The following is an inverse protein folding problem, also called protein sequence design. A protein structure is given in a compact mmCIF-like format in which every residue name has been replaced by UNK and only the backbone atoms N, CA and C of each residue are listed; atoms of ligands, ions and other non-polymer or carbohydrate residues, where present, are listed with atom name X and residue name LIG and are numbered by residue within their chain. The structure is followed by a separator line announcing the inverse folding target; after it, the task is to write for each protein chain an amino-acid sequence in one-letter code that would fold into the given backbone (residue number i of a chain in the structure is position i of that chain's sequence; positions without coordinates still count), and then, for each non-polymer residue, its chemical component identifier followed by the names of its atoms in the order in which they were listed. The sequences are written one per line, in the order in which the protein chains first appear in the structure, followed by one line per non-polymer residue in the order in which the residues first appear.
data_IF_750361777960
#
_entry.id   IF_750361777960
#
_cell.length_a   1.000
_cell.length_b   1.000
_cell.length_c   1.000
_cell.angle_alpha   90.00
_cell.angle_beta   90.00
_cell.angle_gamma   90.00
#
_symmetry.space_group_name_H-M   'P 1'
#
loop_
_entity.id
_entity.type
_entity.pdbx_description
1 polymer ?
#
# COMPACT_ATOMS: atom_id res chain seq x y z
N UNK A 1 0.72 -10.69 -7.91
CA UNK A 1 -0.36 -9.38 -8.00
C UNK A 1 -0.48 -9.32 -9.72
N UNK A 2 0.19 -8.98 -10.28
CA UNK A 2 0.49 -8.19 -11.42
C UNK A 2 0.07 -9.75 -12.27
N UNK A 3 0.73 -10.86 -12.20
CA UNK A 3 0.43 -11.79 -13.26
C UNK A 3 -1.04 -12.58 -12.70
N UNK A 4 -1.55 -12.16 -11.62
CA UNK A 4 -2.70 -12.99 -11.30
C UNK A 4 -4.28 -12.24 -12.19
N UNK A 5 -4.13 -11.04 -12.05
CA UNK A 5 -4.80 -9.93 -12.70
C UNK A 5 -4.89 -10.37 -13.84
N UNK A 6 -3.62 -10.20 -14.54
CA UNK A 6 -4.03 -10.81 -16.23
C UNK A 6 -4.06 -11.84 -16.51
N UNK A 7 -3.96 -13.04 -15.45
CA UNK A 7 -4.57 -13.96 -15.70
C UNK A 7 -6.24 -14.09 -15.45
N UNK A 8 -6.10 -13.25 -14.67
CA UNK A 8 -8.16 -12.88 -14.29
C UNK A 8 -8.82 -12.35 -15.73
N UNK A 9 -7.90 -11.26 -15.99
CA UNK A 9 -8.53 -10.00 -16.97
C UNK A 9 -8.42 -11.31 -18.31
N UNK A 10 -7.61 -12.11 -18.18
CA UNK A 10 -7.87 -13.28 -19.95
C UNK A 10 -9.47 -14.09 -20.07
N UNK A 11 -10.14 -13.90 -18.17
CA UNK A 11 -11.29 -14.68 -18.89
C UNK A 11 -12.72 -13.76 -18.30
N UNK A 12 -12.21 -12.65 -17.67
CA UNK A 12 -13.21 -11.77 -16.60
C UNK A 12 -12.87 -10.55 -17.03
N UNK A 13 -13.93 -9.81 -17.00
CA UNK A 13 -13.48 -8.02 -17.40
C UNK A 13 -12.77 -7.68 -15.93
N UNK A 14 -11.51 -6.57 -16.31
CA UNK A 14 -10.66 -6.27 -15.16
C UNK A 14 -10.81 -5.05 -15.23
N UNK A 15 -11.18 -4.03 -14.27
CA UNK A 15 -11.00 -2.92 -14.56
C UNK A 15 -10.54 -2.04 -13.43
N UNK A 16 -9.51 -1.42 -13.32
CA UNK A 16 -8.80 -0.39 -11.91
C UNK A 16 -9.36 0.47 -11.88
N UNK A 17 -9.97 1.12 -10.94
CA UNK A 17 -10.44 2.64 -10.41
C UNK A 17 -9.44 3.24 -9.68
N UNK A 18 -9.13 4.36 -10.05
CA UNK A 18 -7.91 4.60 -8.73
C UNK A 18 -8.27 6.27 -8.72
N UNK A 19 -8.13 5.91 -7.02
CA UNK A 19 -8.99 6.86 -6.21
C UNK A 19 -7.93 8.55 -6.06
N UNK A 20 -7.51 8.68 -4.73
CA UNK A 20 -6.61 9.72 -4.48
C UNK A 20 -4.89 9.65 -5.53
N UNK A 21 -4.65 8.06 -5.10
CA UNK A 21 -3.21 7.41 -5.21
C UNK A 21 -2.67 6.27 -5.52
N UNK A 22 -2.82 6.04 -6.71
CA UNK A 22 -2.08 4.56 -7.27
C UNK A 22 -1.28 4.79 -8.19
N UNK A 23 0.19 5.44 -7.69
CA UNK A 23 1.53 5.25 -8.08
C UNK A 23 2.39 4.17 -7.64
N UNK A 24 3.59 4.06 -8.02
CA UNK A 24 4.66 2.70 -7.74
C UNK A 24 3.88 1.52 -8.00
N UNK A 25 3.78 0.88 -6.79
CA UNK A 25 3.76 -0.51 -6.70
C UNK A 25 1.72 -0.12 -6.83
N UNK A 26 0.84 0.60 -6.60
CA UNK A 26 -0.32 0.97 -6.94
C UNK A 26 -0.58 0.59 -8.17
N UNK A 27 0.04 1.74 -9.12
CA UNK A 27 -0.18 1.56 -10.79
C UNK A 27 0.51 0.21 -11.02
N UNK A 28 1.86 -0.41 -10.81
CA UNK A 28 1.87 -1.67 -11.04
C UNK A 28 0.90 -2.50 -10.87
N UNK A 29 0.24 -2.84 -10.16
CA UNK A 29 -0.95 -3.39 -10.09
C UNK A 29 -2.13 -3.06 -11.02
N UNK A 30 -2.17 -1.64 -11.08
CA UNK A 30 -3.32 -1.29 -12.15
C UNK A 30 -3.30 -1.47 -13.60
N UNK A 31 -1.48 -1.42 -13.97
CA UNK A 31 -1.57 -1.81 -15.35
C UNK A 31 -1.67 -2.99 -15.78
N UNK A 32 -1.76 -4.00 -14.83
CA UNK A 32 -2.49 -4.98 -15.15
C UNK A 32 -3.54 -5.42 -15.97
N UNK A 33 -4.33 -4.69 -15.23
CA UNK A 33 -6.15 -4.50 -16.13
C UNK A 33 -6.22 -3.73 -17.48
N UNK A 34 -7.56 -4.21 -17.73
CA UNK A 34 -7.24 -4.20 -19.12
C UNK A 34 -8.01 -2.52 -19.64
N UNK A 35 -8.42 -2.57 -18.27
CA UNK A 35 -9.07 -0.51 -18.42
C UNK A 35 -8.30 -0.18 -16.54
N UNK A 36 -7.97 1.25 -17.26
CA UNK A 36 -7.27 2.15 -16.02
C UNK A 36 -8.37 3.43 -16.48
N UNK A 37 -9.18 3.33 -14.79
CA UNK A 37 -10.23 4.92 -14.78
C UNK A 37 -8.73 5.80 -13.79
N UNK A 38 -9.24 7.15 -13.87
CA UNK A 38 -8.56 7.67 -13.03
C UNK A 38 -9.50 8.91 -12.59
N UNK A 39 -9.38 9.86 -11.65
CA UNK A 39 -10.09 11.05 -11.19
C UNK A 39 -8.93 11.86 -12.18
N UNK A 40 -9.06 13.07 -12.32
CA UNK A 40 -8.65 14.10 -12.53
C UNK A 40 -7.26 14.90 -11.66
N UNK A 41 -7.27 14.46 -10.27
CA UNK A 41 -6.35 15.00 -9.27
C UNK A 41 -5.58 13.78 -8.84
N UNK A 42 -6.01 12.32 -9.26
CA UNK A 42 -5.35 11.39 -8.74
C UNK A 42 -3.93 11.21 -9.13
N UNK A 43 -2.89 10.81 -8.01
CA UNK A 43 -2.07 10.81 -8.07
C UNK A 43 -1.23 9.42 -8.56
N UNK A 44 -0.74 8.82 -9.81
CA UNK A 44 -0.32 8.17 -10.66
C UNK A 44 0.92 7.60 -11.12
N UNK A 45 1.25 6.76 -11.89
CA UNK A 45 2.48 6.88 -12.40
C UNK A 45 3.33 6.57 -11.24
N UNK A 46 4.44 7.50 -10.58
CA UNK A 46 5.55 6.62 -10.70
C UNK A 46 6.28 5.61 -10.88
N UNK A 47 6.13 5.42 -12.07
CA UNK A 47 6.75 3.89 -12.83
C UNK A 47 8.38 4.40 -12.08
N UNK A 48 9.18 3.76 -11.75
CA UNK A 48 10.31 4.09 -10.76
C UNK A 48 10.95 2.85 -9.46
N UNK A 49 11.81 2.59 -9.47
CA UNK A 49 12.69 1.92 -8.74
C UNK A 49 13.55 2.87 -7.57
N UNK A 50 13.09 2.28 -6.65
CA UNK A 50 14.40 3.41 -5.23
C UNK A 50 14.70 2.22 -4.24
N UNK A 51 15.95 1.82 -3.85
CA UNK A 51 16.60 1.24 -3.04
C UNK A 51 17.48 1.81 -2.02
N UNK A 52 17.90 1.23 -0.75
CA UNK A 52 19.00 1.50 -0.30
C UNK A 52 18.92 0.20 0.53
N UNK A 53 20.49 0.61 1.73
CA UNK A 53 20.40 0.13 3.31
C UNK A 53 20.88 1.19 3.94
N UNK A 54 20.23 1.11 5.14
CA UNK A 54 20.56 1.99 5.97
C UNK A 54 22.56 1.96 6.63
N UNK A 55 23.59 2.72 6.41
CA UNK A 55 24.65 2.56 7.24
C UNK A 55 24.78 3.40 8.43
N UNK A 56 24.95 2.89 9.72
CA UNK A 56 24.63 3.05 10.85
C UNK A 56 26.33 3.12 11.45
N UNK A 57 27.27 2.65 10.93
CA UNK A 57 28.64 2.92 11.41
C UNK A 57 28.48 4.10 12.11
N UNK A 58 28.71 5.04 11.66
CA UNK A 58 28.78 6.54 12.57
C UNK A 58 27.87 6.57 13.99
N UNK A 59 26.70 5.81 13.94
CA UNK A 59 25.59 6.57 14.96
C UNK A 59 26.08 5.56 15.98
N UNK A 60 26.89 4.03 15.44
CA UNK A 60 27.13 2.67 16.45
C UNK A 60 28.56 3.30 17.36
N UNK A 61 29.61 3.39 16.76
CA UNK A 61 30.35 4.34 17.46
C UNK A 61 30.25 5.65 18.60
N UNK A 62 29.24 6.28 17.84
CA UNK A 62 29.04 7.52 18.94
C UNK A 62 28.00 7.00 20.12
N UNK A 63 27.38 5.46 20.32
CA UNK A 63 26.33 5.11 21.35
C UNK A 63 27.59 4.12 22.07
N UNK A 64 28.60 3.89 21.31
CA UNK A 64 29.29 2.19 22.20
C UNK A 64 29.25 1.45 21.56
N UNK A 65 27.94 1.39 20.49
CA UNK A 65 27.43 -0.08 20.40
C UNK A 65 28.23 -0.92 19.38
N UNK A 66 28.77 -2.41 19.97
CA UNK A 66 29.35 -2.87 18.75
C UNK A 66 28.35 -3.78 18.08
N UNK A 67 28.54 -4.22 17.13
CA UNK A 67 27.85 -5.35 16.16
C UNK A 67 28.80 -5.73 15.19
N UNK A 68 29.21 -7.30 15.81
CA UNK A 68 29.83 -8.38 14.93
C UNK A 68 28.69 -9.16 14.30
N UNK A 69 28.85 -9.48 13.21
CA UNK A 69 28.44 -10.25 12.04
C UNK A 69 29.10 -11.48 11.72
N UNK A 70 28.22 -12.65 11.85
CA UNK A 70 28.89 -13.99 11.52
C UNK A 70 27.98 -14.75 10.38
N UNK A 71 29.33 -14.35 9.32
CA UNK A 71 28.35 -14.76 7.83
C UNK A 71 28.80 -15.94 7.38
N UNK A 72 28.02 -16.86 6.08
CA UNK A 72 28.33 -17.68 5.05
C UNK A 72 28.43 -17.09 3.83
N UNK A 73 29.22 -16.95 2.76
CA UNK A 73 28.81 -16.47 1.60
C UNK A 73 29.01 -15.19 1.03
N UNK A 74 29.91 -15.13 -0.02
CA UNK A 74 29.84 -13.47 -0.31
C UNK A 74 29.30 -12.68 -0.27
N UNK A 75 27.88 -12.98 -0.78
CA UNK A 75 27.03 -11.48 -0.53
C UNK A 75 26.19 -11.58 0.74
N UNK A 76 26.19 -12.58 1.62
CA UNK A 76 25.78 -12.92 2.70
C UNK A 76 25.37 -11.87 3.89
N UNK A 77 26.17 -10.71 3.86
CA UNK A 77 26.15 -9.70 4.56
C UNK A 77 25.36 -8.49 3.40
N UNK A 78 25.31 -8.13 2.41
CA UNK A 78 24.75 -7.28 1.57
C UNK A 78 23.42 -6.56 2.09
N UNK A 79 22.35 -6.45 2.84
CA UNK A 79 21.90 -6.44 3.91
C UNK A 79 21.78 -6.17 4.90
N UNK A 80 22.81 -7.14 5.54
CA UNK A 80 22.54 -7.07 6.85
C UNK A 80 23.81 -6.43 7.79
N UNK A 81 24.90 -6.35 6.93
CA UNK A 81 26.11 -5.18 7.07
C UNK A 81 25.50 -3.42 7.31
N UNK A 82 24.38 -3.41 8.07
CA UNK A 82 24.51 -2.08 8.47
C UNK A 82 25.28 -1.27 8.80
N UNK A 83 26.26 -1.75 9.41
CA UNK A 83 27.52 -1.10 10.32
C UNK A 83 28.79 -0.45 9.22
N UNK A 84 28.44 -0.66 7.85
CA UNK A 84 29.65 -1.04 6.88
C UNK A 84 28.68 0.09 5.94
N UNK A 85 29.02 0.83 5.04
CA UNK A 85 29.20 0.84 3.44
C UNK A 85 28.70 -0.44 2.90
N UNK A 86 28.62 -0.35 1.55
CA UNK A 86 28.65 -1.38 0.65
C UNK A 86 30.17 -1.43 0.18
N UNK A 87 30.58 -2.90 0.06
CA UNK A 87 31.87 -3.42 -0.85
C UNK A 87 31.68 -2.85 -2.09
N UNK A 88 32.64 -2.88 -3.23
CA UNK A 88 32.51 -2.59 -4.42
C UNK A 88 31.73 -3.45 -5.21
N UNK A 89 31.48 -4.89 -5.09
CA UNK A 89 31.33 -5.61 -5.59
C UNK A 89 29.81 -5.60 -5.58
N UNK A 90 29.59 -5.67 -3.81
CA UNK A 90 28.10 -5.43 -3.09
C UNK A 90 27.67 -4.21 -4.42
N UNK A 91 27.78 -3.27 -4.16
CA UNK A 91 27.26 -2.04 -4.64
C UNK A 91 26.94 -2.34 -5.74
N UNK A 92 28.00 -3.09 -6.76
CA UNK A 92 27.73 -3.58 -7.99
C UNK A 92 26.28 -4.03 -8.50
N UNK A 93 26.69 -5.54 -7.75
CA UNK A 93 24.91 -6.48 -7.25
C UNK A 93 23.98 -5.00 -7.13
N UNK A 94 23.65 -4.61 -6.15
CA UNK A 94 22.95 -4.05 -5.60
C UNK A 94 22.26 -3.31 -6.79
N UNK A 95 22.91 -2.01 -7.26
CA UNK A 95 22.65 -1.58 -8.30
C UNK A 95 22.19 -2.26 -9.59
N UNK A 96 22.84 -3.39 -9.79
CA UNK A 96 22.33 -4.01 -11.40
C UNK A 96 20.60 -4.77 -10.37
N UNK A 97 20.77 -5.05 -9.92
CA UNK A 97 19.48 -5.54 -8.71
C UNK A 97 18.58 -4.31 -8.83
N UNK A 98 18.54 -3.25 -9.12
CA UNK A 98 17.72 -1.87 -8.35
C UNK A 98 17.40 -1.56 -10.22
N UNK A 99 18.34 -1.71 -10.84
CA UNK A 99 18.33 -1.54 -12.48
C UNK A 99 16.95 -2.22 -13.57
N UNK A 100 17.44 -3.74 -13.40
CA UNK A 100 16.35 -4.65 -13.61
C UNK A 100 15.18 -4.51 -13.01
N UNK A 101 15.00 -4.69 -11.38
CA UNK A 101 13.55 -4.30 -11.38
C UNK A 101 12.96 -2.90 -12.22
N UNK A 102 13.61 -1.71 -12.33
CA UNK A 102 13.36 -0.81 -13.36
C UNK A 102 13.02 -0.94 -14.05
N UNK A 103 13.76 -1.94 -15.27
CA UNK A 103 13.89 -2.12 -16.54
C UNK A 103 12.48 -3.12 -16.56
N UNK A 104 11.73 -3.97 -15.88
CA UNK A 104 10.91 -5.16 -15.76
C UNK A 104 9.37 -3.97 -15.94
N UNK A 105 9.65 -3.35 -14.54
CA UNK A 105 8.80 -2.41 -14.27
C UNK A 105 8.20 -1.87 -15.63
N UNK A 106 9.30 -0.93 -16.12
CA UNK A 106 8.60 -0.01 -17.65
C UNK A 106 8.68 -0.94 -18.58
N UNK A 107 9.11 -1.85 -18.55
CA UNK A 107 8.66 -2.90 -19.74
C UNK A 107 7.33 -3.60 -20.05
N UNK A 108 6.65 -4.07 -18.39
CA UNK A 108 5.95 -4.56 -17.95
C UNK A 108 4.58 -3.40 -18.39
N UNK A 109 5.13 -1.87 -18.34
CA UNK A 109 4.08 -0.74 -18.05
C UNK A 109 3.55 -0.77 -19.96
N UNK A 110 4.83 -0.56 -20.57
CA UNK A 110 5.02 -0.03 -22.08
C UNK A 110 4.28 -1.15 -22.45
N UNK A 111 4.35 -2.50 -22.30
CA UNK A 111 3.58 -3.59 -22.89
C UNK A 111 2.28 -3.65 -22.28
N UNK A 112 1.87 -3.68 -21.08
CA UNK A 112 -0.09 -3.01 -20.75
C UNK A 112 -0.61 -2.20 -21.56
N UNK A 113 0.50 -0.79 -21.72
CA UNK A 113 -0.33 0.51 -22.60
C UNK A 113 0.12 0.38 -24.30
N UNK A 114 0.12 -0.61 -24.49
CA UNK A 114 0.43 -1.28 -25.87
C UNK A 114 1.42 0.03 -26.40
N UNK A 115 2.57 0.12 -25.80
CA UNK A 115 3.46 1.77 -26.38
C UNK A 115 4.89 1.13 -26.18
N UNK A 116 5.61 1.45 -27.31
CA UNK A 116 7.06 1.51 -27.16
C UNK A 116 7.52 1.96 -26.11
N UNK A 117 8.99 0.79 -25.89
CA UNK A 117 9.94 1.30 -24.11
C UNK A 117 10.52 2.73 -23.67
N UNK A 118 10.21 2.95 -25.42
CA UNK A 118 11.04 4.67 -25.13
C UNK A 118 10.05 5.58 -25.29
N UNK A 119 9.44 5.23 -25.62
CA UNK A 119 8.08 6.09 -25.18
C UNK A 119 7.76 6.37 -23.53
N UNK A 120 7.33 5.02 -22.90
CA UNK A 120 7.21 4.19 -21.58
C UNK A 120 8.57 5.48 -20.72
N UNK A 121 9.63 4.93 -21.38
CA UNK A 121 10.83 5.70 -20.98
C UNK A 121 10.27 7.49 -20.69
N UNK A 122 10.05 7.66 -21.90
CA UNK A 122 9.74 9.63 -21.55
C UNK A 122 8.52 9.77 -20.66
N UNK A 123 7.58 8.97 -20.08
CA UNK A 123 6.78 8.94 -19.17
C UNK A 123 7.09 8.25 -17.64
N UNK A 124 8.16 7.53 -17.53
CA UNK A 124 8.54 6.92 -16.54
C UNK A 124 9.30 7.64 -15.52
N UNK A 125 10.71 7.31 -14.86
CA UNK A 125 11.65 7.07 -14.56
C UNK A 125 11.55 8.14 -13.20
N UNK A 126 10.15 7.70 -12.03
CA UNK A 126 9.74 8.29 -11.21
C UNK A 126 8.94 8.92 -11.54
N UNK A 127 8.55 9.54 -12.00
CA UNK A 127 7.83 10.77 -12.05
C UNK A 127 5.83 10.16 -11.93
N UNK A 128 5.47 10.86 -11.19
CA UNK A 128 4.53 11.21 -10.80
C UNK A 128 3.38 12.40 -11.56
N UNK A 129 2.21 11.83 -12.08
CA UNK A 129 1.55 12.39 -12.77
C UNK A 129 0.15 12.86 -12.29
N UNK A 130 -0.31 14.05 -12.41
CA UNK A 130 -1.96 13.71 -11.80
C UNK A 130 -2.53 13.23 -12.68
N UNK A 131 -3.56 12.31 -12.98
CA UNK A 131 -4.72 11.49 -13.47
C UNK A 131 -4.85 11.97 -14.82
N UNK A 132 -5.34 13.30 -14.90
CA UNK A 132 -5.50 13.75 -16.33
C UNK A 132 -3.95 14.13 -17.38
N UNK A 133 -2.72 14.42 -16.91
CA UNK A 133 -1.89 14.28 -17.00
C UNK A 133 -1.67 12.81 -17.88
N UNK A 134 -1.85 11.64 -16.97
CA UNK A 134 -1.52 10.34 -17.00
C UNK A 134 -2.27 9.90 -18.02
N UNK A 135 -3.42 10.13 -18.67
CA UNK A 135 -4.56 10.27 -19.45
C UNK A 135 -4.00 10.57 -20.59
N UNK A 136 -3.32 12.08 -21.12
CA UNK A 136 -2.96 12.44 -21.87
C UNK A 136 -1.63 11.93 -22.20
N UNK A 137 -0.97 11.10 -21.59
CA UNK A 137 0.38 10.47 -21.47
C UNK A 137 0.04 8.65 -21.76
N UNK A 138 -1.37 8.42 -22.24
CA UNK A 138 -1.82 7.24 -22.23
C UNK A 138 -0.99 6.08 -21.33
N UNK A 139 -0.73 6.56 -19.91
CA UNK A 139 -0.92 6.02 -18.58
C UNK A 139 -2.04 5.46 -17.95
N UNK A 140 -3.04 5.90 -18.15
CA UNK A 140 -4.66 6.05 -17.99
C UNK A 140 -5.83 5.87 -19.04
N UNK A 141 -6.38 5.26 -19.47
CA UNK A 141 -7.27 5.02 -20.15
C UNK A 141 -8.71 6.13 -20.31
N UNK A 142 -9.08 6.07 -18.94
CA UNK A 142 -10.59 7.20 -18.83
C UNK A 142 -10.19 8.29 -17.61
N UNK A 143 -10.59 9.13 -17.84
CA UNK A 143 -11.24 9.91 -16.59
C UNK A 143 -12.27 9.86 -16.01
N UNK A 144 -12.45 9.69 -14.36
CA UNK A 144 -13.77 9.59 -13.86
C UNK A 144 -13.43 8.95 -12.63
N UNK A 145 -14.68 8.64 -11.56
CA UNK A 145 -14.64 7.82 -10.48
C UNK A 145 -15.19 6.32 -10.74
N UNK A 146 -15.24 5.95 -9.42
CA UNK A 146 -15.62 4.11 -9.44
C UNK A 146 -16.89 3.94 -10.18
N UNK A 147 -18.01 4.78 -10.02
CA UNK A 147 -19.30 4.99 -11.24
C UNK A 147 -18.57 4.60 -12.75
N UNK A 148 -17.66 5.61 -13.02
CA UNK A 148 -17.25 5.06 -14.44
C UNK A 148 -16.42 3.88 -14.00
N UNK A 149 -15.58 3.35 -13.87
CA UNK A 149 -15.49 1.60 -13.41
C UNK A 149 -16.28 0.97 -13.67
N UNK A 150 -17.39 1.24 -13.29
CA UNK A 150 -18.74 0.44 -12.64
C UNK A 150 -19.24 0.28 -14.16
N UNK A 151 -19.86 1.39 -14.86
CA UNK A 151 -20.08 1.39 -16.56
C UNK A 151 -19.38 0.57 -17.45
N UNK A 152 -17.94 0.66 -17.19
CA UNK A 152 -17.12 0.16 -18.02
C UNK A 152 -17.12 -1.30 -17.76
N UNK A 153 -16.83 -1.92 -17.26
CA UNK A 153 -16.91 -2.98 -16.39
C UNK A 153 -18.62 -3.79 -16.68
N UNK A 154 -19.16 -2.95 -16.84
CA UNK A 154 -20.92 -3.31 -17.56
C UNK A 154 -20.77 -3.91 -18.67
N UNK A 155 -20.37 -2.59 -19.61
CA UNK A 155 -19.83 -2.73 -21.43
C UNK A 155 -19.15 -3.75 -21.33
N UNK A 156 -17.66 -3.87 -20.84
CA UNK A 156 -16.83 -5.07 -21.17
C UNK A 156 -17.40 -6.62 -20.90
N UNK A 157 -18.68 -6.36 -19.60
CA UNK A 157 -19.07 -7.62 -19.74
C UNK A 157 -20.53 -8.20 -20.47
N UNK A 158 -21.21 -7.06 -21.17
CA UNK A 158 -22.44 -7.02 -21.77
C UNK A 158 -23.59 -7.18 -21.16
N UNK A 159 -23.32 -6.54 -20.33
CA UNK A 159 -24.44 -5.91 -19.27
C UNK A 159 -25.60 -4.87 -19.63
N UNK A 160 -26.47 -4.36 -20.02
CA UNK A 160 -26.93 -3.33 -19.78
C UNK A 160 -26.96 -2.19 -19.18
N UNK A 161 -26.77 -1.31 -19.74
CA UNK A 161 -26.34 -0.02 -18.34
C UNK A 161 -27.21 0.66 -17.52
N UNK A 162 -28.39 0.11 -18.24
CA UNK A 162 -29.83 0.47 -16.74
C UNK A 162 -29.45 -0.42 -15.88
N UNK A 163 -29.52 -1.94 -16.14
CA UNK A 163 -29.61 -3.30 -15.21
C UNK A 163 -28.90 -2.72 -14.27
N UNK A 164 -29.24 -3.24 -13.22
CA UNK A 164 -28.60 -3.03 -11.35
C UNK A 164 -27.91 -4.32 -11.34
N UNK A 165 -26.56 -3.59 -10.47
CA UNK A 165 -25.49 -5.04 -10.39
C UNK A 165 -25.87 -4.56 -8.54
N UNK A 166 -25.24 -5.92 -8.75
CA UNK A 166 -25.32 -5.94 -6.88
C UNK A 166 -23.43 -5.77 -6.53
N UNK A 167 -22.58 -5.00 -6.29
CA UNK A 167 -21.27 -4.59 -5.27
C UNK A 167 -21.09 -5.61 -4.46
N UNK A 168 -20.35 -6.98 -4.53
CA UNK A 168 -19.98 -7.48 -3.49
C UNK A 168 -18.53 -7.22 -3.35
N UNK A 169 -18.19 -6.85 -2.17
CA UNK A 169 -17.01 -6.42 -1.76
C UNK A 169 -16.22 -7.70 -0.74
N UNK A 170 -15.06 -7.96 -1.67
CA UNK A 170 -14.19 -9.33 -1.94
C UNK A 170 -13.44 -8.99 -0.94
N UNK A 171 -13.32 -8.34 1.01
CA UNK A 171 -12.70 -8.22 1.71
C UNK A 171 -12.04 -9.70 2.01
N UNK A 172 -10.60 -9.66 2.72
CA UNK A 172 -10.40 -10.89 3.44
C UNK A 172 -11.01 -10.63 4.50
N UNK A 173 -11.43 -12.11 5.05
CA UNK A 173 -11.55 -12.36 6.31
C UNK A 173 -10.89 -11.88 7.32
N UNK A 174 -11.62 -10.53 8.09
CA UNK A 174 -11.17 -9.86 9.64
C UNK A 174 -10.61 -11.47 10.28
N UNK A 175 -9.54 -11.28 10.74
CA UNK A 175 -8.77 -12.73 11.37
C UNK A 175 -10.00 -12.97 13.25
N UNK A 176 -10.60 -13.67 12.72
CA UNK A 176 -11.56 -13.72 14.05
C UNK A 176 -10.42 -13.71 15.52
N UNK A 177 -11.32 -13.31 16.66
CA UNK A 177 -11.09 -13.04 17.86
C UNK A 177 -10.28 -14.85 18.25
N UNK A 178 -10.82 -15.94 18.12
CA UNK A 178 -9.91 -17.02 18.38
C UNK A 178 -8.44 -16.97 17.87
N UNK A 179 -8.26 -16.74 15.89
CA UNK A 179 -7.14 -16.46 15.33
C UNK A 179 -5.89 -15.51 15.81
N UNK A 180 -6.63 -14.43 15.92
CA UNK A 180 -6.05 -13.53 17.26
C UNK A 180 -5.38 -14.19 18.20
N UNK A 181 -6.40 -14.52 19.19
CA UNK A 181 -5.96 -15.10 20.14
C UNK A 181 -4.71 -16.69 20.31
N UNK A 182 -5.07 -17.30 19.05
CA UNK A 182 -4.08 -18.64 18.52
C UNK A 182 -2.39 -17.82 18.22
N UNK A 183 -3.11 -16.81 17.27
CA UNK A 183 -1.57 -15.77 16.73
C UNK A 183 -0.51 -15.85 18.30
N UNK A 184 -1.35 -14.79 19.24
CA UNK A 184 -0.56 -14.43 20.72
C UNK A 184 0.60 -15.59 21.17
N UNK A 185 -0.28 -16.85 20.80
CA UNK A 185 0.36 -18.00 21.51
C UNK A 185 2.07 -18.29 20.62
N UNK A 186 2.43 -17.48 20.12
CA UNK A 186 3.41 -17.69 19.25
C UNK A 186 4.67 -16.99 18.86
N UNK A 187 4.36 -15.68 19.16
CA UNK A 187 5.41 -14.75 19.54
C UNK A 187 5.29 -13.45 20.34
N UNK A 188 5.99 -13.52 21.52
CA UNK A 188 5.47 -12.36 22.59
C UNK A 188 5.92 -10.62 21.84
N UNK A 189 6.68 -10.93 21.00
CA UNK A 189 6.64 -9.37 19.97
C UNK A 189 5.23 -8.70 19.58
N UNK A 190 4.43 -9.28 18.96
CA UNK A 190 3.41 -9.27 17.90
C UNK A 190 2.64 -8.42 18.99
N UNK A 191 2.17 -8.37 20.05
CA UNK A 191 0.68 -7.94 21.12
C UNK A 191 0.88 -6.82 20.73
N UNK A 192 1.77 -6.22 21.08
CA UNK A 192 2.14 -4.74 21.07
C UNK A 192 1.05 -3.67 19.87
N UNK A 193 1.68 -4.47 18.89
CA UNK A 193 1.33 -3.90 17.80
C UNK A 193 -0.59 -4.34 17.20
N UNK A 194 -0.66 -5.57 17.30
CA UNK A 194 -2.59 -5.55 17.65
C UNK A 194 -3.25 -5.20 18.20
N UNK A 195 -2.61 -4.80 19.74
CA UNK A 195 -3.40 -3.99 20.48
C UNK A 195 -3.76 -2.70 20.13
N UNK A 196 -2.38 -2.16 19.26
CA UNK A 196 -2.33 -1.04 19.52
C UNK A 196 -3.57 -0.29 18.12
N UNK A 197 -3.94 -1.22 17.05
CA UNK A 197 -4.42 -1.36 16.05
C UNK A 197 -6.08 -1.64 16.22
N UNK A 198 -6.45 -2.57 17.39
CA UNK A 198 -7.44 -2.84 17.35
C UNK A 198 -7.96 -1.67 19.11
N UNK A 199 -6.90 -0.88 19.36
CA UNK A 199 -7.16 0.51 19.87
C UNK A 199 -7.75 1.64 18.94
N UNK A 200 -7.09 1.60 17.99
CA UNK A 200 -7.04 2.54 16.61
C UNK A 200 -8.31 2.29 16.27
N UNK A 201 -8.99 1.36 15.97
CA UNK A 201 -10.10 0.89 15.22
C UNK A 201 -11.59 1.29 16.07
N UNK A 202 -11.41 0.64 17.49
CA UNK A 202 -12.24 0.73 19.00
C UNK A 202 -12.40 2.65 18.56
N UNK A 203 -11.37 3.09 18.84
CA UNK A 203 -11.43 4.83 19.01
C UNK A 203 -11.69 5.69 17.57
N UNK A 204 -12.02 4.46 16.48
CA UNK A 204 -12.68 5.61 15.46
C UNK A 204 -13.78 5.29 15.29
N UNK A 205 -15.08 3.97 15.92
CA UNK A 205 -16.30 4.16 15.82
C UNK A 205 -16.72 4.97 16.55
N UNK A 206 -16.82 6.39 16.62
CA UNK A 206 -18.32 7.08 16.50
C UNK A 206 -17.67 8.66 16.03
N UNK A 207 -18.37 8.66 15.08
CA UNK A 207 -18.89 10.15 14.56
C UNK A 207 -17.76 10.95 13.44
N UNK A 208 -18.09 11.34 12.65
CA UNK A 208 -17.48 12.41 11.67
C UNK A 208 -16.62 13.64 12.45
N UNK A 209 -15.34 13.39 12.35
CA UNK A 209 -14.87 14.43 12.48
C UNK A 209 -14.09 15.04 11.27
N UNK A 210 -14.56 16.38 10.89
CA UNK A 210 -14.08 17.47 10.25
C UNK A 210 -12.97 17.88 11.14
N UNK A 211 -11.69 18.17 10.86
CA UNK A 211 -10.67 19.35 11.53
C UNK A 211 -11.05 20.23 11.47
N UNK A 212 -11.06 20.88 12.64
CA UNK A 212 -11.17 22.58 13.11
C UNK A 212 -10.58 22.61 14.44
N UNK A 213 -9.41 23.64 14.32
CA UNK A 213 -8.72 23.52 15.42
C UNK A 213 -9.26 24.77 17.02
N UNK A 214 -9.11 24.21 18.04
CA UNK A 214 -9.62 25.02 19.66
C UNK A 214 -10.83 24.26 20.00
N UNK A 215 -10.79 24.73 21.56
CA UNK A 215 -11.57 24.56 22.47
C UNK A 215 -11.92 23.19 22.68
N UNK A 216 -10.97 22.79 24.31
CA UNK A 216 -10.89 21.00 24.87
C UNK A 216 -12.14 22.37 26.17
N UNK A 217 -12.61 21.31 26.62
CA UNK A 217 -13.05 21.45 28.10
C UNK A 217 -14.82 22.28 27.84
N UNK A 218 -15.87 21.03 27.61
CA UNK A 218 -17.01 21.20 28.59
C UNK A 218 -17.87 19.86 28.38
N UNK A 219 -18.12 19.56 29.29
CA UNK A 219 -19.71 18.51 29.50
C UNK A 219 -19.11 16.70 29.08
N UNK A 220 -18.78 16.23 30.04
CA UNK A 220 -19.09 14.70 29.93
C UNK A 220 -20.30 14.58 31.28
N UNK A 221 -21.34 15.06 31.24
CA UNK A 221 -22.63 14.54 32.14
C UNK A 221 -23.74 14.24 31.33
N UNK A 222 -23.86 12.92 31.76
CA UNK A 222 -25.42 12.19 31.30
C UNK A 222 -25.20 10.99 30.33
N UNK A 223 -24.57 10.01 30.29
CA UNK A 223 -25.00 8.48 29.54
C UNK A 223 -25.25 7.42 30.88
N UNK A 224 -26.42 7.52 30.77
CA UNK A 224 -26.63 6.02 31.27
C UNK A 224 -26.77 4.65 30.47
N UNK A 225 -25.81 4.29 30.36
CA UNK A 225 -26.20 2.88 30.17
C UNK A 225 -24.36 2.74 29.63
N UNK A 226 -23.78 1.73 31.12
CA UNK A 226 -22.50 1.64 30.88
C UNK A 226 -22.35 0.22 30.56
N UNK A 227 -22.03 -0.52 29.22
CA UNK A 227 -22.19 -1.71 29.06
C UNK A 227 -21.34 -2.18 29.95
N UNK A 228 -20.37 -3.75 30.48
CA UNK A 228 -19.35 -4.42 31.26
C UNK A 228 -18.23 -4.23 31.37
N UNK A 229 -18.22 -3.56 30.15
CA UNK A 229 -16.51 -3.62 29.53
C UNK A 229 -16.40 -1.80 30.14
N UNK A 230 -17.37 -1.29 30.31
CA UNK A 230 -17.23 0.51 31.00
C UNK A 230 -16.86 0.30 32.48
N UNK A 231 -17.25 -0.60 33.56
CA UNK A 231 -17.07 -0.93 34.67
C UNK A 231 -15.95 -0.95 34.69
N UNK A 232 -15.14 -2.13 33.83
CA UNK A 232 -13.70 -3.10 33.84
C UNK A 232 -12.53 -2.10 33.99
N UNK A 233 -13.08 -1.28 32.89
CA UNK A 233 -12.19 0.27 32.91
C UNK A 233 -11.78 0.81 33.73
N UNK A 234 -13.21 1.11 34.59
CA UNK A 234 -12.88 2.14 35.62
C UNK A 234 -12.62 1.78 36.44
N UNK A 235 -13.07 0.60 36.70
CA UNK A 235 -11.85 0.23 38.01
C UNK A 235 -10.48 -0.18 38.12
N UNK A 236 -9.93 -0.54 36.52
CA UNK A 236 -8.79 -0.67 36.85
C UNK A 236 -8.02 1.41 36.69
N UNK A 237 -8.64 1.65 35.75
CA UNK A 237 -8.08 3.22 36.49
C UNK A 237 -7.82 4.08 37.86
N UNK A 238 -9.37 3.31 38.63
CA UNK A 238 -9.43 3.73 39.85
C UNK A 238 -8.63 3.25 40.46
N UNK A 239 -7.40 2.18 40.46
CA UNK A 239 -6.65 1.62 40.86
C UNK A 239 -4.75 1.92 40.86
N UNK A 240 -4.74 2.89 40.18
CA UNK A 240 -3.69 3.70 39.62
C UNK A 240 -3.56 5.38 40.91
#
# INVERSE_FOLDING_TARGET
MWREIKLLAASKPVIASMSDVAASGGYYMAMAAETIVAENLTLTGSIGVVTGKFNLGKLYEKIGFNKEVISRGRYAELLAAEQRPFRPDEAELFARSAQNAYQQFRDKAAFSRSMPVEKMEEVAQGRVWAGKDAASRGLVDAIGGFSRAIAIAKHRANIPQDRKVTLVELSRPTPSLPEILSGIGSSIVGVDRTLKELLQDLTFSDGVQARMDGIVFQRFEGFSNATPLFSLIKDYLSSL
#
